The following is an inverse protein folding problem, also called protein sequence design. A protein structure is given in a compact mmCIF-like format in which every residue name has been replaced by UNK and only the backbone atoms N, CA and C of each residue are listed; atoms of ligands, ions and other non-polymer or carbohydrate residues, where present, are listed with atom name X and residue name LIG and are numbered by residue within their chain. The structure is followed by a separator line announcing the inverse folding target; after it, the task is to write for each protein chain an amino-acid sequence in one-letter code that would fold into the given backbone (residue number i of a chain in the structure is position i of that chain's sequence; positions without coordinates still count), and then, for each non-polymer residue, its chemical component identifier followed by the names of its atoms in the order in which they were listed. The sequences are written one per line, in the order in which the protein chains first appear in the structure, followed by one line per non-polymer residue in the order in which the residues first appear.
data_IF_374104714556
#
_entry.id   IF_374104714556
#
_cell.length_a   1.000
_cell.length_b   1.000
_cell.length_c   1.000
_cell.angle_alpha   90.00
_cell.angle_beta   90.00
_cell.angle_gamma   90.00
#
_symmetry.space_group_name_H-M   'P 1'
#
loop_
_entity.id
_entity.type
_entity.pdbx_description
1 polymer ?
#
# COMPACT_ATOMS: atom_id res chain seq x y z
N UNK A 1 -4.81 15.69 -4.03
CA UNK A 1 -4.96 14.01 -5.12
C UNK A 1 -3.73 13.53 -4.87
N UNK A 2 -4.25 12.39 -4.17
CA UNK A 2 -2.99 11.38 -4.16
C UNK A 2 -3.05 10.08 -4.32
N UNK A 3 -2.10 9.19 -4.98
CA UNK A 3 -2.44 8.07 -5.62
C UNK A 3 -1.45 6.64 -5.07
N UNK A 4 -2.24 5.93 -4.39
CA UNK A 4 -1.90 4.66 -3.69
C UNK A 4 -1.17 3.57 -5.03
N UNK A 5 -0.46 2.69 -4.95
CA UNK A 5 -0.08 1.78 -5.37
C UNK A 5 0.71 0.81 -5.34
N UNK A 6 0.36 0.14 -4.76
CA UNK A 6 0.78 -1.19 -4.14
C UNK A 6 1.88 -2.27 -5.36
N UNK A 7 2.85 -2.96 -5.49
CA UNK A 7 3.85 -3.25 -6.23
C UNK A 7 4.29 -4.58 -5.84
N UNK A 8 4.78 -5.60 -6.17
CA UNK A 8 5.19 -6.88 -6.37
C UNK A 8 6.70 -6.65 -6.23
N UNK A 9 6.98 -7.47 -5.92
CA UNK A 9 9.11 -6.98 -5.88
C UNK A 9 9.67 -7.45 -7.28
N UNK A 10 8.59 -7.30 -8.50
CA UNK A 10 9.01 -7.46 -9.71
C UNK A 10 8.69 -5.85 -10.31
N UNK A 11 7.98 -4.92 -9.40
CA UNK A 11 7.45 -3.29 -9.71
C UNK A 11 6.17 -3.74 -10.14
N UNK A 12 5.49 -4.76 -10.24
CA UNK A 12 4.00 -4.82 -11.23
C UNK A 12 2.89 -4.57 -9.61
N UNK A 13 2.51 -3.36 -10.54
CA UNK A 13 1.11 -2.77 -9.22
C UNK A 13 -0.05 -3.70 -9.35
N UNK A 14 0.24 -4.16 -8.18
CA UNK A 14 -0.69 -4.89 -7.61
C UNK A 14 -2.16 -5.11 -6.77
N UNK A 15 -2.10 -3.47 -6.30
CA UNK A 15 -3.49 -2.89 -6.46
C UNK A 15 -3.65 -1.59 -6.28
N UNK A 16 -4.18 -0.97 -6.60
CA UNK A 16 -4.77 0.70 -6.21
C UNK A 16 -5.98 0.71 -5.17
N UNK A 17 -5.38 0.75 -3.97
CA UNK A 17 -6.63 1.10 -3.09
C UNK A 17 -7.01 2.76 -2.62
N UNK A 18 -8.25 2.88 -3.46
CA UNK A 18 -8.69 4.21 -3.39
C UNK A 18 -9.53 4.43 -2.20
N UNK A 19 -8.96 5.32 -1.69
CA UNK A 19 -9.93 6.08 -0.60
C UNK A 19 -9.83 7.60 -0.75
N UNK A 20 -10.88 7.83 -0.93
CA UNK A 20 -10.93 9.47 -0.89
C UNK A 20 -10.96 10.96 0.24
N UNK A 21 -9.68 11.00 0.77
CA UNK A 21 -9.62 11.79 1.20
C UNK A 21 -9.37 11.54 3.55
N UNK A 22 -8.30 11.60 3.72
CA UNK A 22 -8.44 11.25 4.93
C UNK A 22 -7.87 12.98 6.01
N UNK A 23 -8.38 13.35 7.15
CA UNK A 23 -8.19 13.87 7.73
C UNK A 23 -6.76 13.74 8.42
N UNK A 24 -5.84 14.91 9.44
CA UNK A 24 -5.08 14.67 9.59
C UNK A 24 -4.95 14.26 10.88
N UNK A 25 -3.93 12.64 11.17
CA UNK A 25 -4.18 12.11 12.70
C UNK A 25 -3.19 10.20 11.96
N UNK A 26 -3.32 9.51 12.88
CA UNK A 26 -3.22 8.34 12.89
C UNK A 26 -3.87 7.70 12.51
N UNK A 27 -3.77 6.61 11.60
CA UNK A 27 -4.85 5.89 10.24
C UNK A 27 -4.16 4.51 10.61
N UNK A 28 -4.73 3.20 10.67
CA UNK A 28 -4.57 1.85 10.59
C UNK A 28 -5.85 1.45 9.05
N UNK A 29 -4.48 1.35 8.36
CA UNK A 29 -4.93 0.34 6.98
C UNK A 29 -4.91 -1.34 7.11
N UNK A 30 -5.75 -1.69 6.69
CA UNK A 30 -6.10 -3.24 6.90
C UNK A 30 -5.54 -3.60 5.52
N UNK A 31 -4.79 -4.63 5.33
CA UNK A 31 -4.52 -5.57 3.86
C UNK A 31 -4.98 -7.00 3.48
N UNK A 32 -5.77 -6.74 2.50
CA UNK A 32 -6.23 -8.44 2.52
C UNK A 32 -5.31 -9.40 1.44
N UNK A 33 -4.68 -10.27 2.24
CA UNK A 33 -3.90 -11.31 1.58
C UNK A 33 -4.46 -12.12 0.93
N UNK A 34 -6.07 -12.21 0.66
CA UNK A 34 -6.41 -13.67 0.11
C UNK A 34 -6.19 -13.66 -1.08
N UNK A 35 -5.28 -14.94 -1.54
CA UNK A 35 -5.21 -15.51 -2.47
C UNK A 35 -3.84 -14.25 -3.25
N UNK A 36 -2.93 -14.05 -2.41
CA UNK A 36 -1.99 -13.46 -2.58
C UNK A 36 -0.67 -14.87 -2.76
N UNK A 37 0.49 -14.53 -3.28
CA UNK A 37 1.50 -15.38 -2.43
C UNK A 37 2.23 -14.83 -1.58
N UNK A 38 3.25 -15.58 -0.66
CA UNK A 38 4.26 -15.35 -0.18
C UNK A 38 4.93 -14.62 -0.37
N UNK A 39 5.44 -13.67 0.10
CA UNK A 39 6.71 -12.75 -0.45
C UNK A 39 6.71 -11.37 0.03
N UNK A 40 7.36 -10.43 -0.31
CA UNK A 40 7.59 -8.90 -0.19
C UNK A 40 7.08 -8.34 -0.88
N UNK A 41 6.63 -7.42 0.19
CA UNK A 41 5.15 -6.47 -0.50
C UNK A 41 5.91 -4.89 -0.53
N UNK A 42 5.34 -4.17 -0.96
CA UNK A 42 5.50 -2.74 -1.15
C UNK A 42 4.18 -1.88 -1.13
N UNK A 43 3.94 -0.87 0.30
CA UNK A 43 2.68 0.09 0.29
C UNK A 43 3.45 1.14 -0.21
N UNK A 44 3.10 1.92 -0.79
CA UNK A 44 2.72 3.02 -1.26
C UNK A 44 1.67 4.38 -0.15
N UNK A 45 2.62 4.90 0.37
CA UNK A 45 0.72 6.09 0.58
C UNK A 45 1.60 7.18 0.55
N UNK A 46 0.78 8.32 0.24
CA UNK A 46 0.75 9.73 -0.51
C UNK A 46 -0.02 10.46 -0.02
N UNK A 47 -0.04 11.30 1.25
CA UNK A 47 -0.48 12.47 1.30
C UNK A 47 -0.14 13.86 1.42
N UNK A 48 -0.68 15.13 1.16
CA UNK A 48 0.01 16.48 0.63
C UNK A 48 1.62 16.57 0.44
N UNK A 49 2.20 16.70 -1.23
CA UNK A 49 3.27 16.75 -1.11
C UNK A 49 4.08 15.30 -0.68
N UNK A 50 4.22 14.64 0.05
CA UNK A 50 5.13 13.82 1.27
C UNK A 50 4.63 12.17 0.60
N UNK A 51 5.23 11.33 -0.04
CA UNK A 51 5.34 10.16 -0.08
C UNK A 51 5.93 9.25 0.74
N UNK A 52 5.52 8.24 1.41
CA UNK A 52 6.12 7.14 2.44
C UNK A 52 5.61 5.84 1.72
N UNK A 53 7.26 4.83 1.71
CA UNK A 53 6.53 3.80 1.03
C UNK A 53 6.90 2.70 2.42
N UNK A 54 6.46 1.63 2.58
CA UNK A 54 6.44 -0.08 3.66
C UNK A 54 6.76 -0.60 2.57
N UNK A 55 8.40 -1.79 3.35
CA UNK A 55 8.10 -2.99 3.57
C UNK A 55 7.22 -3.77 3.99
N UNK A 56 6.36 -4.70 3.41
CA UNK A 56 5.73 -5.87 4.15
C UNK A 56 6.26 -7.05 3.68
N UNK A 57 6.42 -7.79 4.46
CA UNK A 57 6.71 -9.37 4.16
C UNK A 57 5.41 -10.25 4.38
N UNK A 58 5.20 -10.86 3.71
CA UNK A 58 3.59 -11.67 4.01
C UNK A 58 4.23 -13.42 3.47
N UNK A 59 3.77 -13.93 5.18
CA UNK A 59 4.08 -15.24 5.02
C UNK A 59 3.19 -15.93 5.39
N UNK A 60 2.89 -17.20 4.94
CA UNK A 60 1.32 -18.03 4.59
C UNK A 60 1.03 -18.98 6.13
#
# INVERSE_FOLDING_TARGET
MRNRSESDFLGRHVERALSTRWEAGYHTVQLDFTGKAAGLYFLQAEASGVTRVQKVMFLR
#
